data_IF_236816847596
#
_entry.id   IF_236816847596
#
_cell.length_a   1.000
_cell.length_b   1.000
_cell.length_c   1.000
_cell.angle_alpha   90.00
_cell.angle_beta   90.00
_cell.angle_gamma   90.00
#
_symmetry.space_group_name_H-M   'P 1'
#
loop_
_entity.id
_entity.type
_entity.pdbx_description
1 polymer ?
#
# COMPACT_ATOMS: atom_id res chain seq x y z
N UNK A 1 12.16 -6.01 13.55
CA UNK A 1 12.75 -6.86 12.73
C UNK A 1 12.24 -6.34 11.29
N UNK A 2 12.59 -6.16 10.11
CA UNK A 2 12.03 -5.54 9.02
C UNK A 2 11.50 -6.59 8.32
N UNK A 3 10.00 -6.37 8.07
CA UNK A 3 9.70 -7.72 7.02
C UNK A 3 9.30 -6.50 5.50
N UNK A 4 10.07 -7.67 4.58
CA UNK A 4 9.90 -7.80 3.03
C UNK A 4 8.41 -7.30 2.89
N UNK A 5 7.67 -6.66 1.57
CA UNK A 5 6.44 -6.90 1.60
C UNK A 5 6.27 -5.90 -0.20
N UNK A 6 5.35 -6.48 -0.48
CA UNK A 6 4.56 -5.03 -1.84
C UNK A 6 3.38 -4.31 -1.41
N UNK A 7 3.67 -3.14 -1.74
CA UNK A 7 2.90 -2.48 -2.42
C UNK A 7 2.01 -2.11 -3.36
N UNK A 8 1.14 -2.18 -3.48
CA UNK A 8 -0.28 -2.06 -4.76
C UNK A 8 -0.90 -0.55 -4.38
N UNK A 9 -0.52 0.17 -5.22
CA UNK A 9 -1.14 1.33 -5.24
C UNK A 9 -2.30 1.37 -6.55
N UNK A 10 -3.49 2.31 -6.40
CA UNK A 10 -4.85 1.73 -7.04
C UNK A 10 -5.30 3.67 -7.41
N UNK A 11 -5.35 4.05 -8.45
CA UNK A 11 -5.62 5.32 -8.18
C UNK A 11 -7.61 5.49 -8.80
N UNK A 12 -8.53 5.72 -7.75
CA UNK A 12 -9.42 5.67 -7.71
C UNK A 12 -10.38 6.87 -9.05
N UNK A 13 -11.26 6.52 -9.39
CA UNK A 13 -12.13 7.79 -10.26
C UNK A 13 -12.38 8.94 -9.83
N UNK A 14 -12.01 9.19 -8.18
CA UNK A 14 -12.08 10.39 -7.97
C UNK A 14 -10.72 11.01 -7.27
N UNK A 15 -9.83 10.90 -8.54
CA UNK A 15 -8.42 11.34 -8.56
C UNK A 15 -7.58 11.22 -6.82
N UNK A 16 -8.65 9.95 -5.94
CA UNK A 16 -7.96 9.42 -4.75
C UNK A 16 -7.50 8.32 -4.88
N UNK A 17 -6.16 8.19 -4.25
CA UNK A 17 -5.21 7.16 -4.27
C UNK A 17 -5.36 6.15 -3.22
N UNK A 18 -5.72 4.80 -3.64
CA UNK A 18 -5.16 3.87 -2.71
C UNK A 18 -3.83 3.07 -2.47
N UNK A 19 -3.49 2.73 -1.66
CA UNK A 19 -2.08 2.43 -1.22
C UNK A 19 -2.67 1.21 -0.26
N UNK A 20 -2.54 -0.17 -0.94
CA UNK A 20 -2.44 -1.29 0.36
C UNK A 20 -1.14 -2.15 0.10
N UNK A 21 -0.65 -2.59 1.52
CA UNK A 21 0.79 -3.17 1.82
C UNK A 21 0.55 -4.65 1.99
N UNK A 22 1.24 -5.09 1.36
CA UNK A 22 0.81 -7.03 1.44
C UNK A 22 2.51 -7.40 1.83
N UNK A 23 3.03 -7.91 3.10
CA UNK A 23 3.97 -8.36 3.42
C UNK A 23 3.94 -9.59 2.88
N UNK A 24 5.44 -10.28 2.64
CA UNK A 24 5.65 -11.45 1.92
C UNK A 24 5.25 -12.47 2.95
N UNK A 25 4.03 -13.23 2.00
CA UNK A 25 3.52 -14.17 2.59
C UNK A 25 1.86 -14.38 2.91
N UNK A 26 1.32 -12.70 2.68
CA UNK A 26 0.35 -12.44 2.59
C UNK A 26 -0.64 -11.86 1.60
N UNK A 27 -1.96 -11.81 1.74
CA UNK A 27 -3.03 -12.08 0.68
C UNK A 27 -3.21 -10.37 0.05
N UNK A 28 -2.60 -9.96 -1.13
CA UNK A 28 -3.15 -8.84 -1.51
C UNK A 28 -4.85 -8.25 -1.19
N UNK A 29 -5.57 -7.57 -0.40
CA UNK A 29 -6.83 -7.65 -0.40
C UNK A 29 -6.84 -8.33 1.32
N UNK A 30 -6.18 -8.50 2.10
CA UNK A 30 -7.07 -8.37 3.60
C UNK A 30 -6.04 -7.46 4.44
N UNK A 31 -5.31 -6.68 3.67
CA UNK A 31 -4.87 -5.82 4.55
C UNK A 31 -5.96 -4.35 3.80
N UNK A 32 -5.82 -3.38 4.87
CA UNK A 32 -6.60 -2.20 5.09
C UNK A 32 -5.76 -1.22 3.96
N UNK A 33 -6.85 -0.94 3.09
CA UNK A 33 -5.96 0.60 1.99
C UNK A 33 -6.16 1.76 2.82
N UNK A 34 -4.84 2.32 2.84
CA UNK A 34 -4.89 3.95 2.66
C UNK A 34 -5.17 4.69 2.02
N UNK A 35 -5.84 5.70 1.76
CA UNK A 35 -6.42 6.33 0.89
C UNK A 35 -5.72 8.11 1.44
N UNK A 36 -5.19 8.14 0.04
CA UNK A 36 -4.55 9.29 -0.34
C UNK A 36 -5.63 10.06 -1.45
N UNK A 37 -5.96 11.43 -0.78
CA UNK A 37 -6.25 12.42 -1.68
C UNK A 37 -5.49 13.16 -3.17
N UNK A 38 -4.27 13.27 -2.78
CA UNK A 38 -3.38 13.86 -3.82
C UNK A 38 -2.40 13.48 -4.05
N UNK A 39 -1.33 13.53 -4.94
CA UNK A 39 -0.43 13.20 -5.22
C UNK A 39 1.03 13.04 -4.42
N UNK A 40 0.78 14.09 -4.18
CA UNK A 40 1.91 14.50 -2.99
C UNK A 40 1.97 14.10 -1.80
N UNK A 41 0.36 13.62 -0.97
CA UNK A 41 0.50 13.10 -0.51
C UNK A 41 1.10 11.58 -0.51
N UNK A 42 1.02 11.09 -1.33
CA UNK A 42 1.39 9.61 -1.74
C UNK A 42 2.58 9.75 -1.95
N UNK A 43 3.30 10.66 -2.81
CA UNK A 43 4.48 10.79 -3.15
C UNK A 43 5.82 10.82 -1.56
N UNK A 44 5.16 11.79 -0.70
CA UNK A 44 5.45 11.67 0.86
C UNK A 44 5.46 11.10 1.49
N UNK A 45 4.86 10.27 1.61
CA UNK A 45 4.58 9.27 1.97
C UNK A 45 5.18 7.79 1.56
N UNK A 46 5.48 7.66 0.27
CA UNK A 46 6.45 7.04 -0.28
C UNK A 46 7.61 6.84 -0.33
N UNK A 47 8.26 8.73 -0.06
CA UNK A 47 9.30 9.02 -0.02
C UNK A 47 9.66 8.89 1.58
N UNK A 48 8.72 9.28 2.57
CA UNK A 48 9.42 8.95 4.02
C UNK A 48 8.95 7.84 4.67
N UNK A 49 7.83 7.22 4.42
CA UNK A 49 7.11 6.28 5.78
C UNK A 49 7.91 5.12 4.76
N UNK A 50 8.10 5.14 3.52
CA UNK A 50 7.91 3.63 2.72
C UNK A 50 9.90 3.84 2.09
N UNK A 51 10.35 5.09 2.16
CA UNK A 51 11.80 5.14 1.87
C UNK A 51 11.99 4.25 0.31
N UNK A 52 10.85 4.98 -0.12
CA UNK A 52 11.07 4.54 -2.00
C UNK A 52 12.03 5.29 -2.26
N UNK A 53 12.95 5.04 -3.47
CA UNK A 53 13.53 6.16 -4.31
C UNK A 53 12.29 7.36 -5.44
N UNK A 54 13.21 7.91 -5.10
CA UNK A 54 12.14 9.28 -6.14
C UNK A 54 12.34 8.96 -7.72
N UNK A 55 12.79 8.30 -7.96
CA UNK A 55 12.72 7.39 -9.52
C UNK A 55 11.98 6.62 -9.61
N UNK A 56 11.48 5.56 -8.47
CA UNK A 56 10.78 4.45 -8.28
C UNK A 56 9.39 5.08 -8.39
N UNK A 57 9.02 6.16 -7.71
CA UNK A 57 7.97 6.97 -7.10
C UNK A 57 7.27 7.58 -8.23
N UNK A 58 8.27 8.26 -9.35
CA UNK A 58 7.84 9.07 -10.45
C UNK A 58 7.13 7.70 -11.53
N UNK A 59 8.04 6.61 -11.42
CA UNK A 59 7.78 5.70 -12.25
C UNK A 59 5.78 5.49 -12.03
N UNK A 60 5.48 5.18 -10.57
CA UNK A 60 4.48 4.71 -9.58
C UNK A 60 3.39 5.76 -10.18
N UNK A 61 3.41 7.05 -10.37
CA UNK A 61 2.85 8.17 -10.34
C UNK A 61 2.05 7.82 -11.48
N UNK A 62 3.27 8.14 -12.49
CA UNK A 62 2.99 7.67 -14.36
C UNK A 62 2.25 6.50 -14.91
N UNK A 63 2.50 5.49 -14.07
CA UNK A 63 1.92 4.35 -14.31
C UNK A 63 0.23 4.27 -13.82
N UNK A 64 -0.08 5.10 -12.56
CA UNK A 64 -1.00 5.45 -12.06
C UNK A 64 -2.12 6.39 -12.80
N UNK A 65 -1.24 7.24 -13.63
CA UNK A 65 -1.83 8.05 -14.42
C UNK A 65 -2.21 7.15 -15.50
N UNK A 66 -1.92 6.73 -16.10
CA UNK A 66 -1.65 5.64 -17.40
C UNK A 66 -2.53 4.22 -17.36
N UNK A 67 -2.60 3.39 -15.94
CA UNK A 67 -3.30 2.46 -15.83
C UNK A 67 -4.35 2.33 -14.48
N UNK A 68 -3.54 3.08 -13.95
CA UNK A 68 -4.48 3.58 -12.87
C UNK A 68 -4.18 2.36 -11.89
N UNK A 69 -3.29 1.58 -12.39
CA UNK A 69 -2.59 1.20 -10.85
C UNK A 69 -1.35 0.35 -10.93
N UNK A 70 -0.41 0.50 -9.62
CA UNK A 70 0.85 0.20 -9.94
C UNK A 70 1.68 -0.56 -9.04
N UNK A 71 2.44 -1.28 -8.93
CA UNK A 71 2.74 -2.34 -7.55
C UNK A 71 4.66 -2.17 -7.53
N UNK A 72 4.78 -1.82 -5.92
CA UNK A 72 5.91 -1.36 -5.83
C UNK A 72 6.62 -3.23 -5.02
N UNK A 73 7.57 -3.49 -5.67
CA UNK A 73 8.13 -4.92 -5.13
C UNK A 73 9.63 -4.75 -3.69
N UNK A 74 9.82 -5.45 -2.70
CA UNK A 74 10.87 -5.25 -1.83
C UNK A 74 10.59 -4.43 -1.45
N UNK A 75 9.22 -3.51 -0.69
CA UNK A 75 9.29 -2.78 0.05
C UNK A 75 9.69 -3.23 1.36
N UNK A 76 10.40 -2.91 2.17
CA UNK A 76 10.99 -3.03 3.93
C UNK A 76 10.60 -1.97 4.79
N UNK A 77 9.51 -2.57 5.63
CA UNK A 77 8.69 -1.79 6.86
C UNK A 77 9.31 -2.72 7.75
N UNK A 78 9.53 -1.87 8.95
CA UNK A 78 9.55 -2.34 10.45
C UNK A 78 8.19 -2.56 10.93
N UNK A 79 8.09 -3.43 11.52
CA UNK A 79 6.56 -3.97 12.07
C UNK A 79 5.85 -2.61 13.26
N UNK A 80 6.78 -1.56 13.80
CA UNK A 80 6.24 -0.64 14.43
C UNK A 80 5.56 0.53 13.10
N UNK A 81 6.69 0.93 11.77
CA UNK A 81 5.89 1.30 11.04
C UNK A 81 4.59 0.83 10.07
N UNK A 82 4.35 -0.24 9.87
CA UNK A 82 3.20 -1.33 9.66
C UNK A 82 2.25 -0.90 10.51
N UNK A 83 1.98 -0.86 11.93
CA UNK A 83 0.84 -0.75 12.81
C UNK A 83 0.95 1.20 13.03
N UNK A 84 2.25 1.72 13.07
CA UNK A 84 1.90 3.39 12.71
C UNK A 84 0.74 3.59 11.78
N UNK A 85 1.83 3.37 10.81
CA UNK A 85 1.04 3.37 9.44
C UNK A 85 -0.31 2.91 9.05
N UNK A 86 -1.14 2.07 9.99
CA UNK A 86 -1.93 1.26 9.61
C UNK A 86 -2.23 0.25 8.90
N UNK A 87 -1.04 -0.08 8.56
CA UNK A 87 -0.69 -0.94 6.96
C UNK A 87 -1.22 -2.17 7.53
N UNK A 88 -1.52 -3.15 8.52
CA UNK A 88 -2.05 -3.90 9.10
C UNK A 88 -0.94 -4.06 10.72
N UNK A 89 -0.89 -5.91 10.82
CA UNK A 89 0.07 -6.21 11.65
C UNK A 89 0.95 -7.32 10.77
N UNK A 90 1.96 -7.36 10.98
CA UNK A 90 3.09 -7.68 9.97
C UNK A 90 2.69 -9.46 10.78
N UNK A 91 2.20 -9.76 11.67
CA UNK A 91 2.18 -11.53 11.99
C UNK A 91 0.67 -12.00 12.01
N UNK A 92 -0.20 -10.91 11.54
CA UNK A 92 -2.01 -11.63 11.15
C UNK A 92 -1.37 -12.39 9.37
N UNK A 93 -0.98 -13.46 9.52
CA UNK A 93 -1.17 -14.31 8.77
C UNK A 93 -2.89 -15.01 8.59
N UNK A 94 -3.22 -14.25 9.43
CA UNK A 94 -4.21 -14.31 9.70
C UNK A 94 -5.03 -13.09 9.23
N UNK A 95 -4.41 -12.49 7.98
CA UNK A 95 -5.15 -11.46 7.04
C UNK A 95 -6.82 -12.59 7.09
N UNK A 96 -7.33 -12.32 8.04
CA UNK A 96 -8.90 -12.12 8.55
C UNK A 96 -9.85 -12.58 7.55
N UNK A 97 -10.08 -12.98 6.20
CA UNK A 97 -11.21 -12.85 5.53
C UNK A 97 -12.21 -12.01 6.11
N UNK A 98 -12.20 -10.69 5.81
CA UNK A 98 -13.12 -9.62 5.94
C UNK A 98 -14.32 -9.95 5.51
N UNK A 99 -15.46 -10.44 5.81
CA UNK A 99 -16.33 -11.07 5.16
C UNK A 99 -16.90 -10.10 4.23
N UNK A 100 -16.56 -10.40 3.04
CA UNK A 100 -18.34 -9.52 2.19
C UNK A 100 -19.30 -9.67 3.35
N UNK A 101 -19.33 -9.14 3.89
CA UNK A 101 -20.61 -9.04 4.42
C UNK A 101 -21.42 -7.91 3.07
N UNK A 102 -22.01 -8.39 2.31
CA UNK A 102 -23.11 -7.93 1.29
C UNK A 102 -24.09 -8.94 2.04
N UNK A 103 -24.43 -8.20 3.18
CA UNK A 103 -25.42 -8.83 3.62
C UNK A 103 -26.48 -7.72 2.81
N UNK A 104 -27.66 -8.34 2.07
CA UNK A 104 -28.60 -8.68 1.45
C UNK A 104 -29.15 -7.19 0.28
#
# INVERSE_FOLDING_TARGET
>A
MSVNGLVHLLRRKNVTYELTYAPLGALVGSCPPRIFNDDKELETFLAGALRIEPREIATALSALARNGSYSVYEVRLSEAQIQEHGLGTAWSLSCSRAAVVGAF
#
